data_IF_768613824193
#
_entry.id   IF_768613824193
#
_cell.length_a   1.000
_cell.length_b   1.000
_cell.length_c   1.000
_cell.angle_alpha   90.00
_cell.angle_beta   90.00
_cell.angle_gamma   90.00
#
_symmetry.space_group_name_H-M   'P 1'
#
loop_
_entity.id
_entity.type
_entity.pdbx_description
1 polymer ?
#
# COMPACT_ATOMS: atom_id res chain seq x y z
N UNK A 1 -26.22 -79.15 9.14
CA UNK A 1 -25.61 -79.01 8.41
C UNK A 1 -25.04 -77.49 9.41
N UNK A 2 -23.40 -77.73 9.50
CA UNK A 2 -22.33 -77.51 10.43
C UNK A 2 -21.67 -76.19 9.40
N UNK A 3 -21.27 -75.03 9.66
CA UNK A 3 -20.40 -74.27 8.93
C UNK A 3 -19.60 -74.15 10.04
N UNK A 4 -18.30 -74.16 10.42
CA UNK A 4 -17.68 -74.07 11.39
C UNK A 4 -16.98 -72.56 11.12
N UNK A 5 -16.38 -71.63 12.32
CA UNK A 5 -15.52 -70.60 12.88
C UNK A 5 -14.90 -71.35 12.96
N UNK A 6 -13.57 -71.17 11.78
CA UNK A 6 -12.41 -70.99 12.04
C UNK A 6 -12.04 -70.14 12.49
N UNK A 7 -10.77 -70.56 13.36
CA UNK A 7 -9.72 -69.73 14.51
C UNK A 7 -8.68 -69.26 13.57
N UNK A 8 -8.18 -67.63 12.98
CA UNK A 8 -7.71 -67.14 11.87
C UNK A 8 -7.13 -66.46 12.86
N UNK A 9 -5.90 -66.90 13.11
CA UNK A 9 -4.60 -65.92 13.57
C UNK A 9 -4.40 -64.76 14.66
N UNK A 10 -4.10 -65.45 15.69
CA UNK A 10 -3.59 -65.16 16.65
C UNK A 10 -1.87 -64.35 16.81
N UNK A 11 -1.80 -64.18 15.09
CA UNK A 11 -0.57 -63.80 14.95
C UNK A 11 -0.33 -61.85 14.88
N UNK A 12 -1.41 -61.50 14.63
CA UNK A 12 -1.44 -59.81 14.84
C UNK A 12 -1.90 -59.56 15.62
N UNK A 13 -2.01 -59.88 17.22
CA UNK A 13 -2.06 -59.77 18.63
C UNK A 13 -0.53 -59.69 19.04
N UNK A 14 0.56 -60.18 18.34
CA UNK A 14 1.85 -59.92 19.01
C UNK A 14 2.99 -58.84 18.30
N UNK A 15 1.80 -57.75 17.53
CA UNK A 15 2.85 -57.06 17.01
C UNK A 15 2.87 -55.72 17.74
N UNK A 16 2.04 -55.39 18.53
CA UNK A 16 1.77 -54.62 19.65
C UNK A 16 2.29 -54.72 20.75
N UNK A 17 2.84 -55.39 21.21
CA UNK A 17 3.88 -55.78 22.40
C UNK A 17 5.20 -55.12 22.60
N UNK A 18 5.51 -53.56 21.78
CA UNK A 18 6.20 -52.60 22.63
C UNK A 18 5.72 -52.80 23.66
N UNK A 19 6.25 -53.16 25.05
CA UNK A 19 5.96 -53.07 26.65
C UNK A 19 5.80 -51.34 26.53
N UNK A 20 4.89 -50.67 27.52
CA UNK A 20 4.17 -49.70 27.29
C UNK A 20 5.61 -49.35 28.18
N UNK A 21 6.30 -48.19 27.76
CA UNK A 21 7.40 -47.64 28.64
C UNK A 21 6.93 -46.54 29.61
N UNK A 22 7.10 -46.89 30.78
CA UNK A 22 6.67 -45.85 31.76
C UNK A 22 7.62 -44.25 31.58
N UNK A 23 6.90 -43.17 31.12
CA UNK A 23 7.36 -41.73 30.56
C UNK A 23 7.09 -41.00 32.01
N UNK A 24 8.00 -40.61 32.39
CA UNK A 24 7.75 -39.67 33.92
C UNK A 24 7.02 -38.16 33.47
N UNK A 25 6.54 -37.70 33.75
CA UNK A 25 6.25 -35.81 33.89
C UNK A 25 6.47 -35.24 35.07
N UNK A 26 7.42 -34.47 35.08
CA UNK A 26 7.82 -33.72 36.17
C UNK A 26 6.83 -32.04 35.66
N UNK A 27 6.78 -31.66 37.40
CA UNK A 27 6.27 -30.05 37.43
C UNK A 27 8.02 -29.49 38.11
N UNK A 28 7.65 -27.91 38.01
CA UNK A 28 8.63 -27.52 38.75
C UNK A 28 8.65 -27.92 39.96
N UNK A 29 7.44 -28.60 41.45
CA UNK A 29 7.52 -28.77 41.98
C UNK A 29 7.79 -30.77 42.32
N UNK A 30 8.39 -31.08 41.31
CA UNK A 30 8.32 -32.56 41.29
C UNK A 30 7.55 -33.58 40.85
N UNK A 31 8.05 -35.34 40.75
CA UNK A 31 6.63 -35.93 39.74
C UNK A 31 5.42 -35.61 39.58
N UNK A 32 4.59 -35.41 38.57
CA UNK A 32 3.32 -35.08 38.55
C UNK A 32 2.55 -36.73 38.33
N UNK A 33 2.99 -37.09 36.89
CA UNK A 33 2.21 -38.15 36.52
C UNK A 33 3.06 -39.38 35.66
N UNK A 34 2.58 -40.24 35.87
CA UNK A 34 3.42 -41.87 35.13
C UNK A 34 2.54 -41.96 34.25
N UNK A 35 2.75 -42.03 32.75
CA UNK A 35 2.24 -42.16 31.33
C UNK A 35 2.50 -43.84 30.99
N UNK A 36 1.77 -44.05 30.50
CA UNK A 36 2.23 -45.59 29.61
C UNK A 36 2.47 -45.05 27.47
N UNK A 37 3.45 -44.85 27.15
CA UNK A 37 3.84 -44.43 26.04
C UNK A 37 4.91 -45.25 25.28
N UNK A 38 4.43 -45.25 24.24
CA UNK A 38 5.43 -45.94 22.99
C UNK A 38 6.26 -45.23 22.29
N UNK A 39 7.39 -45.42 21.99
CA UNK A 39 8.34 -45.02 21.31
C UNK A 39 8.01 -44.77 20.21
N UNK A 40 8.06 -43.40 19.85
CA UNK A 40 6.92 -42.90 18.35
C UNK A 40 5.74 -42.81 18.53
N UNK A 41 5.08 -42.45 19.83
CA UNK A 41 3.75 -42.02 19.97
C UNK A 41 3.70 -40.60 19.49
N UNK A 42 2.60 -40.08 18.88
CA UNK A 42 2.04 -38.32 18.79
C UNK A 42 2.13 -37.69 19.87
N UNK A 43 2.92 -36.14 19.92
CA UNK A 43 2.67 -35.98 21.20
C UNK A 43 1.63 -35.04 21.31
N UNK A 44 0.58 -35.16 20.30
CA UNK A 44 -1.18 -34.82 20.84
C UNK A 44 -1.26 -36.04 21.91
N UNK A 45 -1.25 -37.32 21.55
CA UNK A 45 -2.23 -38.31 22.12
C UNK A 45 -1.21 -38.32 23.72
N UNK A 46 0.30 -37.87 23.67
CA UNK A 46 0.43 -37.72 25.29
C UNK A 46 0.37 -36.75 26.21
N UNK A 47 -0.02 -35.19 25.27
CA UNK A 47 -0.56 -34.11 25.79
C UNK A 47 -2.07 -34.52 26.17
N UNK A 48 -3.12 -35.46 25.62
CA UNK A 48 -4.16 -35.81 26.33
C UNK A 48 -3.95 -36.70 27.26
N UNK A 49 -3.00 -37.25 27.20
CA UNK A 49 -3.10 -38.15 28.53
C UNK A 49 -2.43 -37.46 29.66
N UNK A 50 -1.04 -36.76 29.25
CA UNK A 50 -1.57 -35.51 30.67
C UNK A 50 -2.82 -34.84 30.71
N UNK A 51 -3.57 -34.52 30.42
CA UNK A 51 -4.47 -33.47 29.98
C UNK A 51 -5.43 -34.41 30.92
N UNK A 52 -5.85 -35.56 30.96
CA UNK A 52 -6.25 -36.59 31.93
C UNK A 52 -5.99 -37.02 33.34
N UNK A 53 -4.19 -37.23 33.15
CA UNK A 53 -3.93 -36.96 34.25
C UNK A 53 -3.54 -36.08 34.89
N UNK A 54 -3.26 -34.97 34.77
CA UNK A 54 -3.39 -33.65 35.75
C UNK A 54 -4.25 -32.24 35.89
N UNK A 55 -5.51 -32.64 34.71
CA UNK A 55 -6.42 -31.80 34.72
C UNK A 55 -6.01 -30.67 34.01
N UNK A 56 -4.75 -30.30 33.49
CA UNK A 56 -4.32 -29.43 32.61
C UNK A 56 -4.59 -29.41 31.18
N UNK A 57 -5.60 -28.67 31.06
CA UNK A 57 -5.99 -29.16 28.79
C UNK A 57 -4.33 -28.63 28.27
N UNK A 58 -4.56 -29.50 27.27
CA UNK A 58 -3.86 -30.02 26.04
C UNK A 58 -2.94 -28.53 25.85
N UNK A 59 -4.09 -27.81 25.73
CA UNK A 59 -4.05 -25.93 25.23
C UNK A 59 -2.94 -25.42 26.34
N UNK A 60 -2.69 -25.64 27.34
CA UNK A 60 -2.39 -24.79 28.50
C UNK A 60 -0.50 -25.82 28.89
N UNK A 61 -0.16 -26.60 27.72
CA UNK A 61 0.92 -27.90 28.22
C UNK A 61 1.90 -27.25 27.32
N UNK A 62 2.91 -27.38 27.84
CA UNK A 62 4.34 -27.14 27.08
C UNK A 62 4.86 -28.06 27.58
N UNK A 63 5.59 -28.76 26.98
CA UNK A 63 5.76 -30.43 27.62
C UNK A 63 7.70 -30.18 26.76
N UNK A 64 8.97 -30.21 27.70
CA UNK A 64 10.49 -29.92 27.47
C UNK A 64 10.91 -31.60 27.65
N UNK A 65 11.35 -31.62 26.57
CA UNK A 65 13.03 -32.61 27.05
C UNK A 65 14.02 -31.86 26.82
N UNK A 66 14.38 -31.76 28.42
CA UNK A 66 15.61 -31.12 29.17
C UNK A 66 15.39 -29.26 28.48
N UNK A 67 16.46 -29.19 27.56
CA UNK A 67 15.35 -27.62 26.98
C UNK A 67 15.28 -27.35 25.75
N UNK A 68 14.51 -28.88 25.47
CA UNK A 68 14.10 -28.89 24.01
C UNK A 68 12.29 -28.68 24.34
N UNK A 69 11.16 -27.85 23.55
CA UNK A 69 10.33 -27.75 23.18
C UNK A 69 9.47 -28.82 22.66
N UNK A 70 8.70 -30.01 23.16
CA UNK A 70 8.12 -30.57 21.86
C UNK A 70 6.59 -29.93 21.99
N UNK A 71 6.64 -29.63 20.21
CA UNK A 71 5.53 -29.47 19.43
C UNK A 71 4.32 -30.55 19.24
N UNK A 72 3.14 -30.31 18.55
CA UNK A 72 2.06 -31.32 18.38
C UNK A 72 2.21 -32.25 17.04
N UNK A 73 3.03 -31.31 16.61
CA UNK A 73 3.41 -32.26 15.26
C UNK A 73 4.81 -32.94 15.53
N UNK A 74 5.75 -33.05 16.54
CA UNK A 74 6.94 -34.16 17.00
C UNK A 74 6.33 -35.39 16.93
N UNK A 75 7.08 -36.01 17.10
CA UNK A 75 7.24 -38.04 17.71
C UNK A 75 7.74 -38.19 19.00
N UNK A 76 7.24 -38.27 20.09
CA UNK A 76 7.81 -38.65 20.94
C UNK A 76 9.50 -39.29 21.13
N UNK A 77 10.59 -38.84 21.07
CA UNK A 77 12.04 -39.32 21.49
C UNK A 77 12.13 -40.71 21.53
N UNK A 78 12.43 -41.66 21.09
CA UNK A 78 12.70 -42.66 21.81
C UNK A 78 13.47 -43.19 22.70
N UNK A 79 14.78 -42.13 23.42
CA UNK A 79 15.16 -42.06 24.48
C UNK A 79 14.22 -41.65 25.87
N UNK A 80 13.24 -40.95 25.50
CA UNK A 80 12.27 -40.53 26.57
C UNK A 80 11.42 -41.90 26.30
N UNK A 81 11.18 -42.28 25.52
CA UNK A 81 9.96 -43.44 25.31
C UNK A 81 10.83 -44.80 26.42
N UNK A 82 12.01 -45.04 26.39
CA UNK A 82 12.66 -45.85 26.97
C UNK A 82 13.05 -46.21 28.07
N UNK A 83 11.94 -44.83 28.88
CA UNK A 83 11.81 -44.86 30.42
C UNK A 83 13.74 -44.34 31.24
N UNK A 84 14.29 -43.65 30.06
CA UNK A 84 15.48 -42.88 30.95
C UNK A 84 15.79 -41.25 31.00
N UNK A 85 14.33 -41.13 30.79
CA UNK A 85 14.09 -39.60 30.52
C UNK A 85 12.52 -39.26 31.31
N UNK A 86 13.28 -38.00 31.53
CA UNK A 86 11.60 -37.20 32.17
C UNK A 86 11.33 -36.29 31.23
N UNK A 87 9.94 -35.89 31.04
CA UNK A 87 9.24 -34.56 30.20
C UNK A 87 8.94 -33.63 31.56
N UNK A 88 9.22 -32.38 31.00
CA UNK A 88 8.89 -31.49 32.20
C UNK A 88 7.92 -30.22 31.64
N UNK A 89 6.69 -30.44 32.65
CA UNK A 89 5.19 -29.94 31.67
C UNK A 89 5.74 -28.19 32.90
N UNK A 90 5.22 -27.79 31.90
CA UNK A 90 5.12 -26.45 32.04
C UNK A 90 3.64 -25.63 31.53
N UNK A 91 3.00 -25.07 32.67
CA UNK A 91 1.39 -24.50 32.77
C UNK A 91 1.58 -23.37 31.88
N UNK A 92 1.32 -22.74 30.58
CA UNK A 92 0.86 -21.93 29.93
C UNK A 92 -0.12 -21.30 30.61
N UNK A 93 -0.24 -20.02 30.70
CA UNK A 93 -1.44 -19.12 31.26
C UNK A 93 -2.62 -19.21 30.47
N UNK A 94 -3.98 -19.21 30.66
CA UNK A 94 -5.09 -19.34 30.20
C UNK A 94 -4.96 -18.40 29.19
N UNK A 95 -4.55 -17.07 29.34
CA UNK A 95 -5.15 -16.12 28.33
C UNK A 95 -3.55 -16.23 27.02
N UNK A 96 -2.87 -16.94 27.44
CA UNK A 96 -2.11 -17.79 26.14
C UNK A 96 -2.07 -18.51 25.37
N UNK A 97 -3.23 -19.28 26.16
CA UNK A 97 -3.64 -20.51 25.48
C UNK A 97 -4.69 -20.87 25.01
N UNK A 98 -5.66 -19.45 25.30
CA UNK A 98 -7.19 -18.72 24.21
C UNK A 98 -6.99 -18.12 23.33
N UNK A 99 -5.62 -17.49 23.50
CA UNK A 99 -5.31 -16.98 22.18
C UNK A 99 -4.60 -18.03 20.87
N UNK A 100 -3.64 -19.21 21.67
CA UNK A 100 -3.49 -20.04 20.22
C UNK A 100 -4.48 -20.97 19.79
N UNK A 101 -5.47 -21.04 20.58
CA UNK A 101 -6.56 -21.31 20.12
C UNK A 101 -7.05 -20.46 18.75
N UNK A 102 -7.53 -19.47 19.20
CA UNK A 102 -7.87 -18.38 18.43
C UNK A 102 -7.22 -18.09 17.24
N UNK A 103 -5.59 -18.61 16.89
CA UNK A 103 -5.24 -18.51 15.87
C UNK A 103 -4.99 -19.79 15.31
N UNK A 104 -5.24 -21.37 15.93
CA UNK A 104 -5.76 -22.14 15.20
C UNK A 104 -7.24 -22.20 14.29
N UNK A 105 -8.03 -21.86 15.21
CA UNK A 105 -9.61 -21.45 14.53
C UNK A 105 -9.85 -20.74 13.16
N UNK A 106 -8.73 -20.44 12.53
CA UNK A 106 -8.76 -19.29 11.34
C UNK A 106 -8.61 -17.72 11.34
N UNK A 107 -8.71 -17.54 12.90
CA UNK A 107 -8.69 -15.91 13.10
C UNK A 107 -7.34 -15.26 12.11
N UNK A 108 -7.82 -14.24 11.85
CA UNK A 108 -7.07 -13.36 11.01
C UNK A 108 -5.17 -12.79 11.30
N UNK A 109 -4.64 -14.00 12.01
CA UNK A 109 -3.13 -13.71 12.20
C UNK A 109 -3.29 -12.67 13.11
N UNK A 110 -4.49 -11.74 13.52
CA UNK A 110 -3.84 -10.39 14.09
C UNK A 110 -3.21 -10.57 15.87
N UNK A 111 -2.63 -9.79 16.09
CA UNK A 111 -1.66 -9.93 17.42
C UNK A 111 -2.13 -8.52 17.99
N UNK A 112 -3.55 -7.96 17.79
CA UNK A 112 -3.57 -6.86 18.06
C UNK A 112 -4.46 -7.44 19.59
N UNK A 113 -3.94 -6.30 20.96
CA UNK A 113 -4.36 -7.09 21.93
C UNK A 113 -3.64 -7.70 22.56
N UNK A 114 -2.72 -8.99 22.23
CA UNK A 114 -2.15 -9.99 22.52
C UNK A 114 -1.16 -9.59 23.96
N UNK A 115 -1.36 -10.51 24.56
CA UNK A 115 -0.62 -10.43 25.81
C UNK A 115 0.94 -10.38 25.53
N UNK A 116 1.62 -10.02 26.22
CA UNK A 116 3.79 -9.69 26.29
C UNK A 116 4.46 -10.98 25.59
N UNK A 117 3.73 -11.89 26.63
CA UNK A 117 4.36 -12.86 26.44
C UNK A 117 3.71 -13.47 24.71
N UNK A 118 2.87 -13.44 24.71
CA UNK A 118 2.30 -13.94 23.07
C UNK A 118 3.52 -13.08 22.11
N UNK A 119 3.42 -11.54 22.15
CA UNK A 119 4.30 -10.80 21.54
C UNK A 119 5.63 -10.81 21.18
N UNK A 120 6.32 -11.57 22.52
CA UNK A 120 7.73 -11.72 22.30
C UNK A 120 7.79 -13.59 22.17
N UNK A 121 7.04 -14.43 22.43
CA UNK A 121 7.29 -15.66 21.59
C UNK A 121 7.44 -15.55 19.69
N UNK A 122 8.60 -16.32 19.80
CA UNK A 122 9.00 -16.22 17.96
C UNK A 122 8.33 -16.85 17.28
N UNK A 123 7.66 -18.24 17.77
CA UNK A 123 6.84 -19.40 17.24
C UNK A 123 5.80 -19.19 17.00
N UNK A 124 5.11 -18.18 17.75
CA UNK A 124 3.38 -17.62 17.79
C UNK A 124 3.89 -16.55 16.93
N UNK A 125 4.62 -15.59 17.27
CA UNK A 125 4.89 -14.56 16.18
C UNK A 125 5.16 -14.65 14.72
N UNK A 126 5.74 -15.75 14.36
CA UNK A 126 5.90 -16.72 13.18
C UNK A 126 4.76 -17.04 12.51
N UNK A 127 4.00 -17.42 13.04
CA UNK A 127 2.81 -17.72 12.68
C UNK A 127 1.92 -17.01 12.59
N UNK A 128 1.65 -15.96 13.36
CA UNK A 128 0.74 -15.15 13.01
C UNK A 128 1.32 -14.40 11.86
N UNK A 129 2.32 -14.20 11.96
CA UNK A 129 3.20 -12.88 10.40
C UNK A 129 2.54 -13.95 9.44
N UNK A 130 3.34 -15.30 9.41
CA UNK A 130 3.31 -16.10 8.02
C UNK A 130 1.64 -15.84 7.69
N UNK A 131 0.44 -16.24 8.06
CA UNK A 131 -1.16 -15.74 7.54
C UNK A 131 -1.03 -14.12 7.27
N UNK A 132 -0.75 -12.64 8.44
CA UNK A 132 -1.11 -11.59 7.87
C UNK A 132 0.52 -10.89 8.31
N UNK A 133 0.88 -10.45 7.30
CA UNK A 133 2.17 -9.96 7.20
C UNK A 133 2.14 -8.56 8.29
N UNK A 134 0.83 -7.53 8.04
CA UNK A 134 0.47 -6.51 8.76
C UNK A 134 0.72 -6.74 10.52
N UNK A 135 0.38 -8.12 10.77
CA UNK A 135 0.59 -8.87 12.46
C UNK A 135 2.52 -7.85 13.11
N UNK A 136 3.11 -7.62 12.72
CA UNK A 136 4.28 -7.29 12.54
C UNK A 136 4.38 -6.30 13.52
N UNK A 137 3.20 -5.02 13.31
CA UNK A 137 2.68 -3.34 13.72
C UNK A 137 2.58 -3.74 15.45
N UNK A 138 2.42 -4.65 15.76
CA UNK A 138 2.60 -5.94 17.50
C UNK A 138 3.18 -6.51 17.59
N UNK A 139 4.07 -7.04 17.18
CA UNK A 139 5.29 -7.99 17.63
C UNK A 139 5.92 -7.03 18.46
N UNK A 140 6.49 -7.37 19.35
CA UNK A 140 7.67 -6.77 20.28
C UNK A 140 8.58 -6.51 19.22
N UNK A 141 9.55 -4.86 20.05
CA UNK A 141 10.49 -4.42 19.44
C UNK A 141 12.02 -5.36 19.13
N UNK A 142 12.39 -6.36 19.66
CA UNK A 142 12.93 -7.96 19.87
C UNK A 142 13.35 -8.55 18.57
N UNK A 143 12.02 -9.06 18.54
CA UNK A 143 11.44 -9.45 17.34
C UNK A 143 11.06 -8.89 16.01
N UNK A 144 10.92 -7.66 16.18
CA UNK A 144 11.09 -6.67 14.65
C UNK A 144 12.23 -6.40 14.30
N UNK A 145 13.15 -6.90 15.03
CA UNK A 145 14.69 -7.25 14.32
C UNK A 145 15.42 -8.07 14.45
N UNK A 146 14.29 -9.17 14.55
CA UNK A 146 14.73 -11.10 14.00
C UNK A 146 14.46 -10.80 12.46
N UNK A 147 15.24 -11.42 11.41
CA UNK A 147 15.35 -11.24 10.47
C UNK A 147 14.21 -12.03 9.46
N UNK A 148 14.39 -13.31 10.25
CA UNK A 148 13.41 -14.64 9.45
C UNK A 148 11.59 -14.18 9.91
N UNK A 149 11.61 -13.94 10.82
CA UNK A 149 10.21 -12.68 11.13
C UNK A 149 9.96 -11.86 10.27
N UNK A 150 10.67 -11.08 10.19
CA UNK A 150 10.61 -9.76 9.13
C UNK A 150 10.21 -10.46 7.78
N UNK A 151 11.17 -11.25 7.15
CA UNK A 151 11.05 -11.75 5.71
C UNK A 151 10.09 -12.45 5.96
N UNK A 152 9.46 -13.43 6.64
CA UNK A 152 8.41 -14.12 6.80
C UNK A 152 6.91 -12.69 6.22
N UNK A 153 7.18 -12.25 7.42
CA UNK A 153 6.01 -10.75 7.02
C UNK A 153 5.94 -10.31 5.77
N UNK A 154 7.00 -9.77 5.37
CA UNK A 154 7.40 -8.97 3.74
C UNK A 154 6.74 -10.01 2.70
N UNK A 155 7.63 -11.24 2.98
CA UNK A 155 6.80 -12.27 1.93
C UNK A 155 5.17 -12.33 1.61
N UNK A 156 4.36 -12.42 2.55
CA UNK A 156 3.31 -12.46 3.23
C UNK A 156 2.53 -10.93 2.20
N UNK A 157 3.11 -9.75 2.96
CA UNK A 157 2.72 -8.69 2.64
C UNK A 157 3.65 -7.58 2.49
N UNK A 158 4.45 -6.93 1.30
CA UNK A 158 5.11 -6.04 1.46
C UNK A 158 5.46 -5.00 2.80
N UNK A 159 4.04 -4.27 2.53
CA UNK A 159 3.66 -3.10 2.97
C UNK A 159 4.12 -3.51 4.91
N UNK A 160 4.37 -4.79 4.83
CA UNK A 160 4.78 -4.81 6.85
C UNK A 160 6.08 -4.80 6.83
N UNK A 161 6.84 -4.12 5.87
CA UNK A 161 8.14 -3.71 6.23
C UNK A 161 8.12 -2.39 6.60
N UNK A 162 7.20 -1.45 6.54
CA UNK A 162 6.86 -0.04 8.04
C UNK A 162 7.42 -0.19 8.74
N UNK A 163 6.88 -1.70 9.46
CA UNK A 163 6.84 -2.07 10.91
C UNK A 163 8.60 -2.94 11.29
N UNK A 164 9.20 -2.66 10.60
CA UNK A 164 10.53 -3.90 10.63
C UNK A 164 11.64 -2.44 11.49
N UNK A 165 12.69 -3.21 12.24
CA UNK A 165 13.16 -2.45 12.94
C UNK A 165 14.39 -2.08 12.00
N UNK A 166 14.98 -0.52 11.88
CA UNK A 166 15.76 0.01 10.76
C UNK A 166 16.80 -0.48 10.36
N UNK A 167 17.45 -1.50 11.33
CA UNK A 167 18.15 -2.21 11.03
C UNK A 167 17.97 -3.29 9.54
N UNK A 168 17.07 -3.37 9.67
CA UNK A 168 16.49 -4.65 8.57
C UNK A 168 16.06 -4.08 7.64
N UNK A 169 15.17 -2.80 7.53
CA UNK A 169 14.87 -1.62 6.74
C UNK A 169 16.51 -1.18 5.63
N UNK A 170 17.46 -1.57 6.01
CA UNK A 170 18.76 -1.42 5.14
C UNK A 170 19.13 -2.80 5.12
N UNK A 171 18.40 -3.40 5.31
CA UNK A 171 18.98 -5.16 4.34
C UNK A 171 18.58 -5.14 2.99
N UNK A 172 19.64 -5.66 2.11
CA UNK A 172 19.04 -5.61 0.90
C UNK A 172 17.89 -6.57 0.82
N UNK A 173 18.45 -7.93 0.82
CA UNK A 173 17.77 -9.04 0.54
C UNK A 173 15.84 -8.78 0.87
N UNK A 174 15.83 -8.00 2.71
CA UNK A 174 14.30 -8.09 2.81
C UNK A 174 13.89 -6.71 2.10
N UNK A 175 14.97 -5.93 1.81
CA UNK A 175 14.15 -4.76 0.53
C UNK A 175 13.84 -5.04 -0.68
N UNK A 176 14.30 -6.20 -1.09
CA UNK A 176 13.94 -6.52 -2.07
C UNK A 176 12.59 -7.58 -2.67
N UNK A 177 12.36 -8.29 -1.06
CA UNK A 177 11.97 -9.07 -0.76
C UNK A 177 10.16 -8.34 -0.51
N UNK A 178 10.61 -6.95 -0.33
CA UNK A 178 9.04 -6.69 0.17
C UNK A 178 8.84 -5.47 -1.16
N UNK A 179 9.73 -5.27 -1.97
CA UNK A 179 9.38 -4.30 -3.15
C UNK A 179 8.82 -5.40 -4.07
N UNK A 180 9.51 -6.24 -4.02
CA UNK A 180 8.88 -7.27 -4.74
C UNK A 180 7.42 -7.86 -5.38
N UNK A 181 6.92 -7.73 -3.66
CA UNK A 181 5.69 -7.85 -3.48
C UNK A 181 4.69 -6.74 -3.50
N UNK A 182 5.19 -5.63 -3.02
CA UNK A 182 4.56 -4.27 -3.29
C UNK A 182 5.67 -2.95 -3.44
N UNK A 183 5.43 -2.57 -4.91
CA UNK A 183 6.45 -1.61 -5.35
C UNK A 183 6.66 -0.24 -4.16
N UNK A 184 5.40 0.11 -4.01
CA UNK A 184 5.59 1.32 -2.62
C UNK A 184 6.46 0.66 -1.38
N UNK A 185 6.54 -0.30 -1.05
CA UNK A 185 7.50 -0.46 0.02
C UNK A 185 8.82 0.02 -0.54
N UNK A 186 9.19 0.26 -1.24
CA UNK A 186 10.39 1.67 -1.34
C UNK A 186 10.56 2.52 -0.49
N UNK A 187 9.50 3.37 -0.69
CA UNK A 187 9.16 4.62 0.84
C UNK A 187 9.82 4.25 1.79
N UNK A 188 10.18 2.80 2.32
CA UNK A 188 10.32 2.59 3.92
C UNK A 188 11.74 1.98 4.08
N UNK A 189 12.42 2.04 2.71
CA UNK A 189 13.99 1.27 2.32
C UNK A 189 14.61 2.27 2.98
N UNK A 190 15.81 2.19 3.31
CA UNK A 190 16.98 2.94 4.03
C UNK A 190 17.44 3.96 2.86
N UNK A 191 17.84 4.66 3.00
CA UNK A 191 18.08 6.15 1.75
C UNK A 191 19.58 5.47 1.01
N UNK A 192 19.80 4.42 1.90
CA UNK A 192 21.60 3.89 1.35
C UNK A 192 21.10 3.05 0.33
N UNK A 193 19.71 2.27 0.47
CA UNK A 193 19.38 1.32 -0.98
C UNK A 193 18.51 1.83 -1.78
N UNK A 194 18.27 2.99 -1.91
CA UNK A 194 17.75 3.90 -2.73
C UNK A 194 18.42 3.87 -4.43
N UNK A 195 19.56 3.56 -4.19
CA UNK A 195 20.80 4.17 -5.35
C UNK A 195 20.89 2.21 -5.72
N UNK A 196 20.58 1.30 -5.18
CA UNK A 196 20.37 -0.39 -5.43
C UNK A 196 19.48 -0.06 -6.80
N UNK A 197 20.01 -0.17 -8.09
CA UNK A 197 19.19 -0.31 -9.59
C UNK A 197 18.45 -1.82 -9.62
N UNK A 198 18.62 -2.79 -8.61
CA UNK A 198 17.41 -3.73 -9.07
C UNK A 198 16.66 -3.53 -8.10
N UNK A 199 16.72 -3.25 -6.59
CA UNK A 199 15.60 -2.75 -6.10
C UNK A 199 14.40 -1.61 -6.65
N UNK A 200 15.17 -0.60 -7.41
CA UNK A 200 14.50 0.21 -8.31
C UNK A 200 13.78 -0.25 -9.61
N UNK A 201 14.31 -1.03 -10.09
CA UNK A 201 13.41 -1.70 -11.10
C UNK A 201 12.51 -2.77 -10.74
N UNK A 202 12.65 -3.73 -9.69
CA UNK A 202 11.89 -4.58 -8.99
C UNK A 202 10.47 -3.71 -8.60
N UNK A 203 10.78 -2.54 -7.69
CA UNK A 203 9.44 -1.47 -8.06
C UNK A 203 8.91 -0.68 -8.68
N UNK A 204 9.46 -0.02 -9.89
CA UNK A 204 8.98 -0.01 -10.91
C UNK A 204 8.18 -1.16 -11.55
N UNK A 205 8.95 -2.34 -11.99
CA UNK A 205 8.08 -3.18 -12.96
C UNK A 205 6.35 -3.97 -12.20
N UNK A 206 6.34 -3.51 -10.38
CA UNK A 206 5.41 -3.58 -9.56
C UNK A 206 4.65 -2.48 -9.66
N UNK A 207 4.90 -0.98 -9.78
CA UNK A 207 3.86 -0.29 -9.88
C UNK A 207 4.96 1.01 -10.20
N UNK A 208 4.52 1.15 -11.65
CA UNK A 208 4.92 2.28 -12.48
C UNK A 208 5.13 3.72 -11.57
N UNK A 209 4.53 3.92 -10.28
CA UNK A 209 4.42 5.75 -9.78
C UNK A 209 5.44 5.13 -8.71
N UNK A 210 6.02 4.00 -8.57
CA UNK A 210 7.23 4.14 -7.58
C UNK A 210 8.80 4.68 -8.10
N UNK A 211 8.57 4.81 -9.04
CA UNK A 211 9.48 6.17 -10.04
C UNK A 211 9.64 7.15 -9.02
N UNK A 212 8.54 7.92 -8.57
CA UNK A 212 8.92 8.96 -7.77
C UNK A 212 9.50 8.67 -6.23
N UNK A 213 9.83 7.34 -6.24
CA UNK A 213 10.40 7.23 -5.12
C UNK A 213 11.51 7.14 -4.73
N UNK A 214 12.07 6.54 -6.56
CA UNK A 214 13.46 5.83 -6.69
C UNK A 214 14.70 7.10 -6.92
N UNK A 215 15.89 6.71 -5.70
CA UNK A 215 17.01 8.06 -6.40
C UNK A 215 16.95 8.86 -7.12
N UNK A 216 16.90 10.18 -7.57
CA UNK A 216 17.16 10.43 -8.22
C UNK A 216 18.18 10.56 -9.44
N UNK A 217 19.14 10.03 -8.92
CA UNK A 217 20.13 9.34 -9.47
C UNK A 217 20.18 8.13 -10.40
N UNK A 218 19.05 7.21 -10.17
CA UNK A 218 18.66 6.05 -10.76
C UNK A 218 17.12 6.66 -11.92
N UNK A 219 16.70 7.54 -11.35
CA UNK A 219 15.10 7.71 -12.14
C UNK A 219 15.58 8.65 -13.55
N UNK A 220 16.86 8.75 -14.17
CA UNK A 220 17.62 8.65 -15.38
C UNK A 220 17.95 7.54 -16.22
N UNK A 221 18.27 6.41 -15.32
CA UNK A 221 18.81 5.38 -16.08
C UNK A 221 17.21 4.22 -17.04
N UNK A 222 17.77 4.57 -18.24
CA UNK A 222 16.81 4.14 -19.31
C UNK A 222 16.16 3.06 -19.51
N UNK A 223 16.98 1.83 -18.68
CA UNK A 223 16.18 0.76 -18.43
C UNK A 223 15.00 0.92 -17.28
N UNK A 224 14.79 1.78 -16.31
CA UNK A 224 14.33 2.28 -15.29
C UNK A 224 13.03 2.50 -16.03
N UNK A 225 13.02 3.74 -16.46
CA UNK A 225 12.35 5.09 -17.36
C UNK A 225 11.30 3.74 -18.28
N UNK A 226 12.08 2.39 -19.16
CA UNK A 226 10.81 2.01 -19.79
C UNK A 226 10.28 1.33 -19.12
N UNK A 227 10.67 0.62 -18.21
CA UNK A 227 10.08 -0.43 -17.43
C UNK A 227 8.83 0.20 -16.68
N UNK A 228 9.03 1.76 -16.05
CA UNK A 228 7.81 2.27 -15.72
C UNK A 228 7.20 2.69 -16.52
N UNK A 229 7.18 3.24 -17.71
CA UNK A 229 6.22 4.06 -18.79
C UNK A 229 5.57 2.51 -18.83
N UNK A 230 5.77 1.49 -19.25
CA UNK A 230 5.32 0.19 -19.65
C UNK A 230 4.07 -0.06 -19.12
N UNK A 231 4.36 0.35 -17.79
CA UNK A 231 3.87 0.22 -16.47
C UNK A 231 2.19 1.16 -16.35
N UNK A 232 2.61 2.39 -16.24
CA UNK A 232 1.89 3.54 -15.93
C UNK A 232 2.46 4.32 -17.56
N UNK A 233 0.92 4.73 -17.88
CA UNK A 233 0.53 6.10 -18.22
C UNK A 233 1.21 7.42 -17.93
N UNK A 234 0.78 7.65 -16.05
CA UNK A 234 1.60 8.58 -15.16
C UNK A 234 2.96 8.54 -14.93
N UNK A 235 3.66 7.30 -15.17
CA UNK A 235 5.29 7.05 -14.67
C UNK A 235 5.89 8.50 -15.59
N UNK A 236 5.54 9.31 -16.47
CA UNK A 236 5.87 9.87 -17.53
C UNK A 236 6.12 11.17 -16.33
N UNK A 237 5.13 11.47 -15.49
CA UNK A 237 5.10 12.60 -14.96
C UNK A 237 6.07 12.87 -13.99
N UNK A 238 6.83 12.03 -13.23
CA UNK A 238 7.94 11.57 -12.33
C UNK A 238 9.78 11.75 -13.24
N UNK A 239 9.67 11.87 -14.88
CA UNK A 239 11.15 11.43 -15.27
C UNK A 239 11.43 13.01 -15.42
N UNK A 240 13.16 13.43 -15.28
CA UNK A 240 13.86 14.07 -14.91
C UNK A 240 13.49 14.83 -16.49
N UNK A 241 13.40 16.96 -16.34
CA UNK A 241 13.32 17.22 -18.24
C UNK A 241 13.98 17.13 -19.10
N UNK A 242 14.84 16.22 -19.03
CA UNK A 242 16.15 16.38 -20.21
C UNK A 242 16.01 15.18 -21.16
N UNK A 243 14.70 14.45 -20.99
CA UNK A 243 14.61 12.79 -21.45
C UNK A 243 13.15 12.76 -22.46
N UNK A 244 12.41 13.76 -22.25
CA UNK A 244 11.00 13.96 -22.65
C UNK A 244 11.33 13.66 -24.40
N UNK A 245 12.34 14.28 -24.92
CA UNK A 245 13.22 14.04 -26.52
C UNK A 245 13.49 12.61 -26.78
N UNK A 246 13.90 11.91 -25.84
CA UNK A 246 13.89 10.72 -26.61
C UNK A 246 12.58 9.68 -26.01
N UNK A 247 11.60 9.33 -25.86
CA UNK A 247 10.17 8.66 -25.67
C UNK A 247 9.10 9.69 -26.89
N UNK A 248 10.15 10.31 -27.95
CA UNK A 248 9.22 10.63 -29.55
C UNK A 248 9.97 9.75 -30.70
N UNK A 249 10.99 9.03 -30.06
CA UNK A 249 11.24 8.16 -31.27
C UNK A 249 10.81 6.85 -31.33
N UNK A 250 10.39 6.47 -30.31
CA UNK A 250 10.20 5.00 -29.86
C UNK A 250 8.77 4.47 -30.39
N UNK A 251 8.29 5.57 -30.56
CA UNK A 251 7.03 4.72 -31.50
C UNK A 251 7.09 4.55 -32.66
N UNK A 252 7.98 5.19 -33.86
CA UNK A 252 7.88 5.29 -35.01
C UNK A 252 9.07 4.29 -35.65
N UNK A 253 9.42 3.12 -35.41
CA UNK A 253 10.43 2.26 -35.74
C UNK A 253 9.80 0.55 -35.47
N UNK A 254 9.58 -0.62 -35.95
CA UNK A 254 9.47 -1.55 -35.86
C UNK A 254 7.58 -2.41 -35.14
N UNK A 255 7.17 -2.53 -36.16
CA UNK A 255 6.97 -3.51 -36.51
C UNK A 255 6.44 -4.37 -37.95
N UNK A 256 6.40 -5.30 -38.05
CA UNK A 256 6.39 -5.85 -39.62
C UNK A 256 5.33 -5.64 -40.29
N UNK A 257 5.09 -5.50 -41.64
CA UNK A 257 4.16 -6.26 -42.59
C UNK A 257 3.69 -7.26 -42.59
N UNK A 258 2.87 -8.04 -42.23
CA UNK A 258 1.80 -9.41 -43.24
C UNK A 258 0.74 -9.35 -43.41
N UNK A 259 0.39 -8.97 -45.06
CA UNK A 259 -1.17 -9.35 -45.73
C UNK A 259 -1.47 -10.73 -45.04
N UNK A 260 -3.15 -10.44 -45.11
CA UNK A 260 -3.64 -10.90 -46.23
C UNK A 260 -4.87 -10.78 -45.56
N UNK A 261 -6.30 -10.74 -46.59
CA UNK A 261 -7.79 -10.03 -46.69
C UNK A 261 -8.71 -10.69 -46.58
N UNK A 262 -10.03 -9.66 -46.82
CA UNK A 262 -11.42 -10.35 -47.11
C UNK A 262 -12.41 -9.69 -45.82
N UNK A 263 -13.08 -9.01 -45.73
CA UNK A 263 -14.62 -9.07 -46.08
C UNK A 263 -15.42 -8.08 -45.77
N UNK A 264 -15.57 -7.72 -47.25
CA UNK A 264 -16.76 -6.37 -48.14
C UNK A 264 -17.96 -6.89 -47.14
N UNK A 265 -19.02 -5.93 -46.38
CA UNK A 265 -20.44 -6.20 -46.85
C UNK A 265 -21.21 -4.96 -46.47
N UNK A 266 -21.10 -3.84 -47.34
CA UNK A 266 -22.50 -2.68 -47.44
C UNK A 266 -23.64 -3.30 -46.49
N UNK A 267 -24.27 -2.68 -45.36
CA UNK A 267 -25.90 -2.00 -45.04
C UNK A 267 -26.09 -1.20 -44.88
N UNK A 268 -26.36 -0.15 -46.07
CA UNK A 268 -27.54 1.13 -46.19
C UNK A 268 -28.26 1.41 -45.09
N UNK A 269 -28.04 2.76 -44.92
CA UNK A 269 -29.60 3.63 -44.24
C UNK A 269 -30.53 3.80 -45.28
N UNK A 270 -31.90 4.10 -43.91
CA UNK A 270 -32.50 5.23 -44.56
C UNK A 270 -32.59 6.06 -43.21
N UNK A 271 -33.17 7.38 -43.03
CA UNK A 271 -33.30 8.65 -42.79
C UNK A 271 -35.00 8.60 -42.06
N UNK A 272 -34.93 9.20 -41.19
CA UNK A 272 -35.97 10.12 -41.20
C UNK A 272 -35.52 11.32 -39.77
N UNK A 273 -35.19 12.84 -40.78
CA UNK A 273 -35.94 14.14 -40.20
C UNK A 273 -35.61 14.93 -38.56
N UNK A 274 -34.44 15.36 -39.08
CA UNK A 274 -33.72 17.14 -38.75
C UNK A 274 -35.16 17.79 -37.81
N UNK A 275 -34.63 18.91 -36.77
CA UNK A 275 -33.57 19.92 -37.08
C UNK A 275 -32.53 20.34 -36.85
N UNK A 276 -31.48 20.33 -36.76
CA UNK A 276 -29.89 21.06 -36.64
C UNK A 276 -30.70 22.38 -35.50
N UNK A 277 -29.78 22.07 -34.37
CA UNK A 277 -29.58 23.29 -33.20
C UNK A 277 -28.26 23.10 -33.52
N UNK A 278 -27.16 24.46 -34.11
CA UNK A 278 -25.69 23.97 -34.52
C UNK A 278 -24.98 23.93 -33.30
N UNK A 279 -24.44 22.40 -33.14
CA UNK A 279 -23.48 21.95 -32.51
C UNK A 279 -21.63 22.11 -33.49
N UNK A 280 -21.44 23.09 -33.37
CA UNK A 280 -20.08 23.42 -33.67
C UNK A 280 -19.17 23.43 -33.02
N UNK A 281 -18.52 22.35 -32.56
CA UNK A 281 -17.73 21.57 -32.19
C UNK A 281 -16.70 22.22 -33.15
N UNK A 282 -16.04 23.08 -32.22
CA UNK A 282 -14.66 23.45 -32.94
C UNK A 282 -13.51 23.41 -32.12
N UNK A 283 -12.80 21.49 -32.60
CA UNK A 283 -11.92 21.40 -32.51
C UNK A 283 -11.69 20.32 -33.43
N UNK A 284 -11.73 20.25 -34.83
CA UNK A 284 -11.41 19.73 -35.73
C UNK A 284 -10.26 20.65 -36.02
N UNK A 285 -9.19 20.38 -36.22
CA UNK A 285 -8.16 21.09 -36.35
C UNK A 285 -7.89 21.40 -37.90
N UNK A 286 -8.56 20.88 -38.77
CA UNK A 286 -8.58 21.04 -40.09
C UNK A 286 -9.22 22.21 -40.51
N UNK A 287 -10.69 22.87 -39.81
CA UNK A 287 -11.14 23.83 -40.44
C UNK A 287 -10.41 25.47 -39.86
N UNK A 288 -9.51 25.32 -39.28
CA UNK A 288 -8.74 26.49 -38.56
C UNK A 288 -7.88 26.81 -39.63
N UNK A 289 -7.12 25.90 -40.08
CA UNK A 289 -6.03 26.53 -40.72
C UNK A 289 -6.24 27.68 -41.98
N UNK A 290 -7.82 27.16 -42.63
CA UNK A 290 -7.67 28.48 -43.69
C UNK A 290 -8.17 29.75 -43.68
N UNK A 291 -8.67 29.78 -42.08
CA UNK A 291 -8.77 31.46 -41.90
C UNK A 291 -7.59 32.50 -41.48
N UNK A 292 -7.99 33.77 -41.18
CA UNK A 292 -6.77 34.96 -41.15
C UNK A 292 -6.92 34.70 -39.43
N UNK A 293 -5.53 35.16 -39.02
CA UNK A 293 -4.57 35.07 -37.23
C UNK A 293 -6.00 35.46 -36.68
N UNK A 294 -6.24 36.55 -36.71
CA UNK A 294 -7.07 37.57 -36.77
C UNK A 294 -8.73 37.25 -35.82
N UNK A 295 -9.17 36.14 -37.13
CA UNK A 295 -10.90 35.50 -37.23
C UNK A 295 -10.54 34.05 -36.22
N UNK A 296 -9.29 33.65 -36.73
CA UNK A 296 -9.12 32.34 -35.75
C UNK A 296 -8.96 32.35 -34.44
N UNK A 297 -8.40 33.87 -33.92
CA UNK A 297 -8.52 34.02 -32.62
C UNK A 297 -10.36 34.58 -32.23
N UNK A 298 -10.63 34.95 -32.70
CA UNK A 298 -11.76 35.49 -32.56
C UNK A 298 -12.96 34.17 -32.49
N UNK A 299 -13.00 33.51 -33.30
CA UNK A 299 -13.48 31.93 -33.01
C UNK A 299 -13.24 31.19 -31.68
N UNK A 300 -11.92 31.12 -31.42
CA UNK A 300 -11.53 30.73 -30.50
C UNK A 300 -11.78 31.44 -29.04
N UNK A 301 -11.77 32.44 -28.96
CA UNK A 301 -12.30 33.81 -28.14
C UNK A 301 -13.76 33.34 -27.49
N UNK A 302 -14.17 33.38 -28.66
CA UNK A 302 -16.36 32.73 -28.53
C UNK A 302 -15.84 31.56 -28.21
N UNK A 303 -15.35 30.53 -28.57
CA UNK A 303 -14.91 28.79 -27.93
C UNK A 303 -14.85 29.11 -26.48
N UNK A 304 -14.11 29.89 -26.07
CA UNK A 304 -13.67 29.68 -24.64
C UNK A 304 -14.36 30.07 -23.77
N UNK A 305 -14.93 31.43 -23.74
CA UNK A 305 -16.08 32.11 -23.35
C UNK A 305 -17.29 31.39 -23.01
N UNK A 306 -17.50 30.04 -24.34
CA UNK A 306 -18.60 29.57 -23.98
C UNK A 306 -18.38 27.95 -22.61
N UNK A 307 -16.90 27.56 -22.69
CA UNK A 307 -16.77 26.31 -21.66
C UNK A 307 -14.80 26.84 -21.92
N UNK A 308 -14.54 27.04 -20.69
CA UNK A 308 -13.09 27.38 -20.68
C UNK A 308 -12.03 25.67 -21.05
N UNK A 309 -12.87 24.80 -20.82
CA UNK A 309 -11.92 23.09 -21.04
C UNK A 309 -11.80 22.66 -22.31
N UNK A 310 -12.30 23.84 -23.19
CA UNK A 310 -12.07 23.41 -24.64
C UNK A 310 -10.46 23.84 -24.80
N UNK A 311 -9.99 24.41 -23.96
CA UNK A 311 -8.39 24.99 -23.62
C UNK A 311 -7.47 23.52 -24.03
N UNK A 312 -8.26 22.27 -23.08
CA UNK A 312 -7.31 21.08 -23.31
C UNK A 312 -6.93 20.28 -24.48
N UNK A 313 -7.89 21.08 -25.77
CA UNK A 313 -7.98 20.35 -26.98
C UNK A 313 -6.88 21.27 -27.81
N UNK A 314 -6.84 22.49 -27.24
CA UNK A 314 -5.71 23.27 -27.89
C UNK A 314 -4.38 22.87 -28.27
N UNK A 315 -3.89 23.32 -29.54
CA UNK A 315 -2.67 22.99 -29.63
C UNK A 315 -1.39 24.01 -28.94
N UNK A 316 -0.29 23.74 -28.50
CA UNK A 316 0.28 23.86 -27.81
C UNK A 316 0.88 25.62 -27.60
N UNK A 317 0.88 25.94 -28.63
CA UNK A 317 1.08 27.65 -28.98
C UNK A 317 -0.59 28.78 -28.51
N UNK A 318 -1.70 28.13 -28.74
CA UNK A 318 -2.61 28.20 -27.92
C UNK A 318 -2.93 28.37 -26.58
N UNK A 319 -2.57 27.07 -25.88
CA UNK A 319 -2.14 26.89 -24.38
C UNK A 319 -1.07 28.07 -24.16
N UNK A 320 -0.02 28.84 -24.91
CA UNK A 320 0.81 29.29 -24.39
C UNK A 320 0.37 30.71 -24.44
N UNK A 321 -0.82 31.46 -25.58
CA UNK A 321 -1.12 32.34 -25.56
C UNK A 321 -2.15 32.99 -24.21
N UNK A 322 -1.77 33.92 -23.63
CA UNK A 322 -2.18 34.85 -22.46
C UNK A 322 -3.47 35.35 -22.16
N UNK A 323 -3.88 35.46 -23.47
CA UNK A 323 -5.19 36.43 -23.29
C UNK A 323 -6.47 35.27 -23.66
N UNK A 324 -6.27 34.20 -24.42
CA UNK A 324 -7.14 32.88 -24.33
C UNK A 324 -6.73 31.95 -23.16
N UNK A 325 -5.87 32.22 -22.66
CA UNK A 325 -6.04 31.14 -21.24
C UNK A 325 -6.59 32.22 -20.36
N UNK A 326 -6.45 33.29 -20.42
CA UNK A 326 -7.40 34.40 -19.52
C UNK A 326 -8.49 33.87 -19.55
N UNK A 327 -9.04 34.27 -20.43
CA UNK A 327 -10.70 34.01 -20.94
C UNK A 327 -11.30 32.54 -20.73
N UNK A 328 -10.08 31.63 -20.83
CA UNK A 328 -10.82 30.45 -20.12
C UNK A 328 -10.65 30.08 -19.06
N UNK A 329 -9.74 30.76 -18.02
CA UNK A 329 -9.90 30.58 -16.47
C UNK A 329 -10.98 31.29 -15.96
N UNK A 330 -11.22 32.31 -16.89
CA UNK A 330 -12.37 33.25 -16.31
C UNK A 330 -13.73 32.77 -16.42
N UNK A 331 -13.88 31.99 -17.26
CA UNK A 331 -14.94 31.20 -17.73
C UNK A 331 -14.85 30.05 -16.41
N UNK A 332 -14.05 29.24 -16.57
CA UNK A 332 -13.60 28.16 -15.85
C UNK A 332 -12.07 27.64 -14.85
N UNK A 333 -12.00 27.91 -13.86
CA UNK A 333 -10.49 28.79 -13.02
C UNK A 333 -9.68 26.92 -13.62
N UNK A 334 -10.55 25.54 -13.40
CA UNK A 334 -9.43 24.43 -13.61
C UNK A 334 -8.85 24.34 -15.15
N UNK A 335 -9.45 25.35 -16.01
CA UNK A 335 -8.90 25.81 -17.59
C UNK A 335 -7.14 25.94 -17.47
N UNK A 336 -6.52 26.10 -15.90
CA UNK A 336 -5.27 26.70 -15.59
C UNK A 336 -4.23 25.57 -15.53
N UNK A 337 -4.85 24.13 -15.62
CA UNK A 337 -3.87 22.79 -15.62
C UNK A 337 -3.67 22.76 -17.61
N UNK A 338 -4.77 23.03 -18.36
CA UNK A 338 -4.24 22.83 -19.54
C UNK A 338 -3.08 24.23 -19.93
N UNK A 339 -2.70 25.53 -18.92
CA UNK A 339 -2.26 26.45 -19.81
C UNK A 339 -0.26 26.10 -19.50
N UNK A 340 0.35 26.64 -20.49
CA UNK A 340 1.78 26.29 -20.80
C UNK A 340 2.41 26.67 -19.46
N UNK A 341 3.81 26.23 -19.20
CA UNK A 341 4.19 26.23 -17.93
C UNK A 341 4.59 28.02 -17.44
N UNK A 342 4.71 28.33 -18.55
CA UNK A 342 5.46 29.96 -18.21
C UNK A 342 4.19 30.38 -17.98
N UNK A 343 2.70 30.07 -18.47
CA UNK A 343 1.18 31.10 -17.87
C UNK A 343 0.96 30.45 -16.59
N UNK A 344 1.38 29.14 -16.06
CA UNK A 344 1.48 28.90 -14.80
C UNK A 344 2.12 29.24 -13.53
N UNK A 345 2.90 29.78 -14.27
CA UNK A 345 4.13 30.61 -13.57
C UNK A 345 3.67 31.43 -13.33
N UNK A 346 3.14 32.56 -14.93
CA UNK A 346 2.24 33.81 -15.03
C UNK A 346 1.69 34.48 -13.52
N UNK A 347 1.64 35.14 -12.40
CA UNK A 347 0.78 35.28 -11.14
C UNK A 347 -0.42 36.33 -11.63
N UNK A 348 -0.50 36.69 -12.87
CA UNK A 348 -1.85 37.05 -12.94
C UNK A 348 -3.01 36.65 -13.50
N UNK A 349 -2.71 35.58 -14.49
CA UNK A 349 -2.76 34.59 -14.84
C UNK A 349 -3.58 33.43 -13.50
N UNK A 350 -2.55 33.13 -12.58
CA UNK A 350 -3.01 31.97 -11.16
C UNK A 350 -3.93 32.95 -10.33
N UNK A 351 -3.47 34.20 -10.43
CA UNK A 351 -4.80 35.13 -9.18
C UNK A 351 -5.93 34.91 -10.29
N UNK A 352 -6.36 35.34 -11.42
CA UNK A 352 -7.89 35.52 -11.84
C UNK A 352 -8.22 33.60 -11.42
N UNK A 353 -7.12 32.69 -12.04
CA UNK A 353 -7.58 31.14 -11.72
C UNK A 353 -8.32 30.58 -10.61
N UNK A 354 -7.49 31.42 -9.96
CA UNK A 354 -7.54 31.18 -8.20
C UNK A 354 -8.65 32.04 -7.21
N UNK A 355 -9.04 33.20 -7.64
CA UNK A 355 -10.22 33.92 -7.38
C UNK A 355 -11.57 33.19 -8.24
N UNK A 356 -11.47 32.58 -9.26
CA UNK A 356 -12.51 31.91 -9.92
C UNK A 356 -13.10 30.16 -9.07
N UNK A 357 -11.46 29.84 -9.08
CA UNK A 357 -11.74 28.47 -8.26
C UNK A 357 -10.52 28.18 -7.69
N UNK A 358 -10.81 28.63 -6.14
CA UNK A 358 -9.16 28.37 -5.11
C UNK A 358 -8.56 27.32 -5.30
N UNK A 359 -9.05 26.04 -5.29
CA UNK A 359 -8.50 24.88 -5.57
C UNK A 359 -7.57 24.67 -7.19
N UNK A 360 -7.63 25.98 -7.70
CA UNK A 360 -6.92 25.79 -9.18
C UNK A 360 -5.25 26.19 -8.83
N UNK A 361 -5.12 26.79 -7.77
CA UNK A 361 -3.44 26.54 -7.34
C UNK A 361 -2.65 25.74 -6.97
N UNK A 362 -3.02 24.38 -7.13
CA UNK A 362 -2.75 22.98 -7.39
C UNK A 362 -1.72 23.11 -8.63
N UNK A 363 -2.61 23.93 -9.80
CA UNK A 363 -1.74 24.05 -10.69
C UNK A 363 -0.64 25.11 -11.12
N UNK A 364 -0.97 25.84 -9.85
CA UNK A 364 0.49 27.01 -10.20
C UNK A 364 1.48 26.61 -9.77
N UNK A 365 2.42 27.19 -10.65
CA UNK A 365 3.64 26.90 -10.66
C UNK A 365 4.16 27.11 -8.72
N UNK A 366 4.94 25.89 -8.06
CA UNK A 366 5.92 25.94 -7.11
C UNK A 366 5.96 27.44 -6.17
N UNK A 367 6.72 28.06 -7.10
CA UNK A 367 7.15 29.70 -6.36
C UNK A 367 5.41 30.49 -6.36
N UNK A 368 4.76 30.24 -7.39
CA UNK A 368 3.40 30.91 -6.68
C UNK A 368 2.23 30.18 -6.08
N UNK A 369 2.95 28.77 -5.24
CA UNK A 369 1.86 28.26 -4.31
C UNK A 369 2.95 28.64 -3.14
N UNK A 370 4.02 29.15 -3.20
CA UNK A 370 4.67 29.93 -2.25
C UNK A 370 4.67 31.10 -1.60
N UNK A 371 3.86 32.08 -2.37
CA UNK A 371 3.55 33.27 -2.74
C UNK A 371 2.12 33.88 -1.42
N UNK A 372 2.44 34.25 -0.47
CA UNK A 372 1.73 34.86 0.75
C UNK A 372 0.19 34.96 0.02
N UNK A 373 0.29 36.02 -1.36
CA UNK A 373 -0.87 36.81 -1.62
C UNK A 373 -1.62 35.84 -2.56
N UNK A 374 -0.76 35.37 -3.58
CA UNK A 374 -1.83 33.87 -3.99
C UNK A 374 -2.61 33.13 -3.00
N UNK A 375 -2.07 32.61 -1.97
CA UNK A 375 -2.30 31.49 -1.37
C UNK A 375 -3.37 32.46 -0.46
N UNK A 376 -3.42 33.44 -0.07
CA UNK A 376 -4.34 34.22 0.54
C UNK A 376 -5.72 33.97 0.03
N UNK A 377 -5.76 34.52 -1.04
CA UNK A 377 -6.62 34.50 -2.71
C UNK A 377 -7.27 33.48 -2.46
N UNK A 378 -6.66 32.14 -2.66
CA UNK A 378 -6.97 30.89 -3.01
C UNK A 378 -8.10 30.39 -1.53
N UNK A 379 -7.34 30.65 -0.56
CA UNK A 379 -7.69 30.32 1.22
C UNK A 379 -9.27 31.09 0.92
N UNK A 380 -8.90 32.27 0.54
CA UNK A 380 -10.57 33.31 0.93
C UNK A 380 -11.30 32.51 -0.17
N UNK A 381 -11.21 32.33 -0.92
CA UNK A 381 -12.36 31.60 -1.97
C UNK A 381 -12.89 30.21 -1.51
N UNK A 382 -11.56 29.06 -1.22
CA UNK A 382 -11.73 27.63 -0.74
C UNK A 382 -11.11 27.65 0.47
N UNK A 383 -11.05 27.48 1.74
CA UNK A 383 -10.36 26.95 3.02
C UNK A 383 -9.40 25.61 2.58
N UNK A 384 -10.25 24.84 1.62
CA UNK A 384 -9.25 23.25 1.40
C UNK A 384 -7.94 23.81 0.48
N UNK A 385 -8.11 24.76 -0.07
CA UNK A 385 -6.86 25.36 -1.24
C UNK A 385 -5.98 25.31 -0.25
N UNK A 386 -5.55 25.61 1.01
CA UNK A 386 -4.86 25.53 1.91
C UNK A 386 -3.36 23.82 1.87
N UNK A 387 -4.12 22.53 1.70
CA UNK A 387 -3.74 21.55 1.10
C UNK A 387 -2.27 21.87 -0.24
N UNK A 388 -2.89 22.55 -1.37
CA UNK A 388 -1.84 23.08 -2.45
C UNK A 388 -1.02 24.14 -1.99
N UNK A 389 -0.63 24.88 -0.44
CA UNK A 389 0.10 26.09 -0.15
C UNK A 389 1.00 25.42 -0.16
N UNK A 390 2.74 26.01 -0.37
CA UNK A 390 4.06 25.45 0.36
C UNK A 390 3.94 25.04 1.58
N UNK A 391 4.79 24.68 2.20
CA UNK A 391 4.98 24.00 3.83
C UNK A 391 5.37 25.36 4.82
N UNK A 392 5.74 26.23 4.23
CA UNK A 392 6.05 27.28 5.02
C UNK A 392 4.65 27.77 5.44
N UNK A 393 3.72 28.09 4.23
CA UNK A 393 2.15 29.00 4.00
C UNK A 393 1.36 28.06 5.26
N UNK A 394 1.31 27.05 5.26
CA UNK A 394 1.19 25.98 5.93
C UNK A 394 1.19 25.62 7.63
N UNK A 395 2.09 26.49 7.55
CA UNK A 395 2.63 27.09 8.85
C UNK A 395 2.39 28.16 9.69
N UNK A 396 1.99 29.24 9.08
CA UNK A 396 1.33 30.43 8.65
C UNK A 396 0.18 30.65 9.47
N UNK A 397 -0.29 30.85 10.65
CA UNK A 397 -1.01 31.20 11.49
C UNK A 397 -2.25 31.80 10.94
N UNK A 398 -1.70 33.05 10.97
CA UNK A 398 -3.03 33.83 9.74
C UNK A 398 -3.50 33.08 8.66
N UNK A 399 -2.45 32.29 8.01
CA UNK A 399 -3.29 31.57 6.59
C UNK A 399 -4.28 30.86 7.01
N UNK A 400 -3.56 29.80 8.10
CA UNK A 400 -4.27 28.96 8.44
C UNK A 400 -5.64 29.68 9.16
N UNK A 401 -5.35 30.43 9.65
CA UNK A 401 -6.69 30.92 10.81
C UNK A 401 -7.49 30.98 9.31
N UNK A 402 -7.41 32.23 8.29
CA UNK A 402 -8.47 32.48 7.24
C UNK A 402 -8.68 30.87 6.63
N UNK A 403 -8.26 30.32 6.32
CA UNK A 403 -8.69 28.61 5.78
C UNK A 403 -9.95 28.00 6.90
N UNK A 404 -9.01 28.16 8.32
CA UNK A 404 -10.56 27.26 9.02
C UNK A 404 -11.93 27.83 9.27
N UNK A 405 -11.11 29.37 8.73
CA UNK A 405 -13.02 30.52 9.15
C UNK A 405 -13.22 30.50 7.98
N UNK A 406 -13.30 29.95 6.64
CA UNK A 406 -13.75 29.54 5.66
C UNK A 406 -14.28 28.04 5.70
N UNK A 407 -13.53 26.88 5.99
CA UNK A 407 -13.92 25.54 6.02
C UNK A 407 -13.06 25.12 7.21
N UNK A 408 -13.78 24.55 7.96
CA UNK A 408 -13.24 23.83 9.37
C UNK A 408 -12.17 22.97 9.14
N UNK A 409 -12.56 21.82 8.15
CA UNK A 409 -11.79 20.45 8.00
C UNK A 409 -10.12 21.28 7.26
N UNK A 410 -9.92 22.71 7.01
CA UNK A 410 -9.13 22.94 6.64
C UNK A 410 -8.02 22.85 7.48
N UNK A 411 -8.30 22.62 8.53
CA UNK A 411 -7.53 22.80 9.91
C UNK A 411 -6.18 21.37 9.67
N UNK A 412 -6.70 20.24 8.77
CA UNK A 412 -6.11 19.17 9.10
C UNK A 412 -4.78 19.25 8.02
N UNK A 413 -4.88 20.37 6.72
CA UNK A 413 -3.63 20.36 6.17
C UNK A 413 -2.62 20.93 6.84
N UNK A 414 -3.32 21.70 7.84
CA UNK A 414 -2.41 22.59 8.72
C UNK A 414 -0.83 21.56 9.05
N UNK A 415 0.07 21.99 9.82
CA UNK A 415 1.25 21.67 9.98
C UNK A 415 0.48 21.11 11.29
N UNK A 416 1.36 20.03 12.14
CA UNK A 416 0.79 19.27 13.39
C UNK A 416 0.92 20.15 14.27
N UNK A 417 1.58 21.12 14.80
CA UNK A 417 2.16 22.34 15.65
C UNK A 417 0.63 23.09 16.10
N UNK A 418 -0.54 23.59 14.61
CA UNK A 418 -1.01 24.63 14.30
C UNK A 418 -2.62 23.77 14.41
N UNK A 419 -2.26 22.18 13.74
CA UNK A 419 -3.76 21.61 14.50
C UNK A 419 -3.91 21.20 15.78
N UNK A 420 -3.20 21.42 17.13
CA UNK A 420 -3.90 21.01 18.13
C UNK A 420 -3.97 22.57 18.79
N UNK A 421 -3.71 23.89 18.01
CA UNK A 421 -4.02 25.22 18.71
C UNK A 421 -5.18 25.55 18.64
N UNK A 422 -5.48 26.13 20.14
CA UNK A 422 -6.98 25.47 20.76
C UNK A 422 -7.75 26.56 20.35
N UNK A 423 -7.06 28.08 19.72
CA UNK A 423 -8.07 29.37 19.25
C UNK A 423 -8.40 28.76 17.65
N UNK A 424 -7.72 28.06 16.79
CA UNK A 424 -8.28 27.32 15.74
C UNK A 424 -9.18 26.15 15.91
N UNK A 425 -8.96 25.10 16.98
CA UNK A 425 -9.87 24.18 16.73
C UNK A 425 -11.25 24.56 17.42
N UNK A 426 -11.57 25.73 18.38
CA UNK A 426 -12.28 26.80 19.13
C UNK A 426 -13.41 27.20 17.61
N UNK A 427 -12.79 27.74 16.72
CA UNK A 427 -12.62 28.13 15.30
C UNK A 427 -13.89 27.04 14.46
N UNK A 428 -12.98 25.63 14.57
CA UNK A 428 -13.44 24.84 13.46
C UNK A 428 -14.53 24.18 14.73
N UNK A 429 -14.54 23.66 15.78
CA UNK A 429 -15.37 23.28 16.01
C UNK A 429 -17.47 24.57 15.94
N UNK A 430 -16.63 25.47 15.95
CA UNK A 430 -18.21 26.48 16.29
C UNK A 430 -18.67 26.12 15.38
N UNK A 431 -19.03 26.04 13.21
CA UNK A 431 -19.61 25.70 12.58
C UNK A 431 -20.47 24.22 12.83
N UNK A 432 -19.36 23.21 12.85
CA UNK A 432 -19.92 21.54 13.16
C UNK A 432 -21.25 21.89 14.17
N UNK A 433 -21.60 22.71 15.01
CA UNK A 433 -22.17 22.62 16.18
C UNK A 433 -23.85 23.30 15.94
N UNK A 434 -24.14 23.89 14.14
CA UNK A 434 -24.73 24.86 13.94
C UNK A 434 -25.48 24.08 12.43
N UNK A 435 -25.34 22.78 12.09
CA UNK A 435 -26.26 22.18 11.52
C UNK A 435 -26.72 20.84 12.34
#
# INVERSE_FOLDING_TARGET
>A
MTYGFRPGDDSDLRAAMSNPQSLHVYGLAGLLCVLAASPGSDIQTVKDLVAVATGVPAREQRLLDGTRELHVRDQLPPVLAAGSGGLTLFRRPKDEADWLDKMQEGGKGDLFGAPAAVRNDRSLVLAAVQRNGMALQHVAGKLRADREVVLAAVSNEGAALQFADVSLRADREVALAAVKQAGWALRHISAQLHADKEIALAAVQQAGWALGDVALALRAHPEIVEAALWQSKLAAEFLVPEQSEMAVDAENQDSPRSASPRAVRRCVRPNRSMPAAASASVADGAELETLSSDDRRAVLLSALSRCGMELRRGTPALKADRRLVLAAVEQEGGALQFASRELRADRGVVLAAVRQAGWSLQYASLALRADREVVLAAVQQSGWSLEFAAPLLRADRDIVLAAVRRDSLALRHAVMELQGDAELLMTANWRQRRV
#
